data_IF_498479869071
#
_entry.id   IF_498479869071
#
_cell.length_a   1.000
_cell.length_b   1.000
_cell.length_c   1.000
_cell.angle_alpha   90.00
_cell.angle_beta   90.00
_cell.angle_gamma   90.00
#
_symmetry.space_group_name_H-M   'P 1'
#
loop_
_entity.id
_entity.type
_entity.pdbx_description
1 polymer ?
#
# COMPACT_ATOMS: atom_id res chain seq x y z
N UNK A 1 19.08 -2.36 -31.97
CA UNK A 1 18.26 -1.49 -31.11
C UNK A 1 18.00 -0.26 -31.06
N UNK A 2 17.21 0.27 -30.83
CA UNK A 2 16.88 1.68 -30.52
C UNK A 2 16.81 2.45 -29.42
N UNK A 3 17.47 3.83 -29.16
CA UNK A 3 18.03 3.74 -27.83
C UNK A 3 17.24 5.02 -27.48
N UNK A 4 16.12 5.54 -27.68
CA UNK A 4 14.94 6.23 -27.23
C UNK A 4 13.61 6.67 -27.58
N UNK A 5 13.27 4.98 -27.20
CA UNK A 5 11.49 5.22 -26.07
C UNK A 5 11.75 5.19 -25.10
N UNK A 6 11.56 7.00 -24.49
CA UNK A 6 11.32 7.25 -23.53
C UNK A 6 10.23 5.78 -22.75
N UNK A 7 10.83 4.91 -21.56
CA UNK A 7 9.64 4.31 -20.72
C UNK A 7 8.41 5.41 -20.64
N UNK A 8 7.82 4.30 -20.85
CA UNK A 8 5.66 5.19 -19.93
C UNK A 8 6.33 5.76 -19.09
N UNK A 9 6.14 7.57 -19.33
CA UNK A 9 6.58 8.34 -18.00
C UNK A 9 6.02 7.98 -16.89
N UNK A 10 7.71 7.90 -15.67
CA UNK A 10 7.23 7.14 -14.52
C UNK A 10 6.45 7.90 -13.99
N UNK A 11 5.41 7.12 -13.16
CA UNK A 11 4.26 8.21 -12.43
C UNK A 11 4.69 8.14 -11.13
N UNK A 12 5.66 7.70 -10.42
CA UNK A 12 6.52 7.87 -9.57
C UNK A 12 7.48 9.03 -9.69
N UNK A 13 7.96 9.83 -8.67
CA UNK A 13 9.22 10.77 -8.43
C UNK A 13 10.37 10.24 -8.15
N UNK A 14 11.18 11.51 -7.71
CA UNK A 14 12.39 11.45 -7.58
C UNK A 14 12.87 11.00 -6.91
N UNK A 15 11.92 10.52 -5.22
CA UNK A 15 12.52 9.75 -4.06
C UNK A 15 12.38 8.57 -4.31
N UNK A 16 11.44 8.00 -4.86
CA UNK A 16 11.41 6.86 -5.72
C UNK A 16 12.20 6.38 -6.29
N UNK A 17 12.62 7.21 -7.24
CA UNK A 17 14.00 7.31 -8.42
C UNK A 17 15.59 6.92 -7.75
N UNK A 18 15.66 7.81 -6.69
CA UNK A 18 16.65 7.61 -5.63
C UNK A 18 16.45 6.58 -4.70
N UNK A 19 15.51 5.51 -4.44
CA UNK A 19 15.74 5.05 -4.03
C UNK A 19 15.96 3.74 -4.59
N UNK A 20 15.36 3.70 -5.68
CA UNK A 20 15.88 2.24 -6.61
C UNK A 20 17.12 2.32 -7.01
N UNK A 21 17.93 3.46 -7.30
CA UNK A 21 18.82 3.88 -7.73
C UNK A 21 19.96 3.47 -6.48
N UNK A 22 19.65 3.69 -5.08
CA UNK A 22 20.20 3.18 -3.96
C UNK A 22 20.39 1.74 -3.47
N UNK A 23 19.02 1.00 -3.34
CA UNK A 23 18.70 -0.03 -3.26
C UNK A 23 18.71 -1.43 -3.88
N UNK A 24 19.31 -1.31 -5.01
CA UNK A 24 19.92 -2.50 -5.62
C UNK A 24 20.17 -3.40 -5.53
N UNK A 25 19.48 -4.44 -4.12
CA UNK A 25 20.29 -5.21 -4.27
C UNK A 25 19.41 -6.57 -4.26
N UNK A 26 18.02 -6.37 -4.04
CA UNK A 26 16.82 -7.52 -4.81
C UNK A 26 15.43 -7.08 -5.32
N UNK A 27 15.03 -7.98 -6.24
CA UNK A 27 13.63 -7.77 -7.13
C UNK A 27 12.45 -7.99 -6.30
N UNK A 28 12.74 -8.47 -5.06
CA UNK A 28 11.59 -8.86 -3.54
C UNK A 28 10.41 -7.58 -3.61
N UNK A 29 9.59 -7.88 -4.18
CA UNK A 29 8.23 -6.49 -4.20
C UNK A 29 8.02 -6.63 -2.68
N UNK A 30 7.64 -4.88 -2.53
CA UNK A 30 7.04 -4.68 -1.43
C UNK A 30 5.25 -5.52 -1.39
N UNK A 31 5.04 -6.14 0.17
CA UNK A 31 3.84 -7.09 -0.05
C UNK A 31 2.22 -6.29 -0.59
N UNK A 32 1.60 -6.45 -1.22
CA UNK A 32 0.51 -6.13 -1.90
C UNK A 32 -0.49 -5.56 -0.38
N UNK A 33 -0.95 -6.30 0.39
CA UNK A 33 -1.40 -6.15 1.58
C UNK A 33 -0.69 -4.86 2.31
N UNK A 34 0.62 -4.65 2.51
CA UNK A 34 0.85 -3.30 2.59
C UNK A 34 0.96 -2.16 2.01
N UNK A 35 1.07 -2.00 0.56
CA UNK A 35 0.73 -1.07 -0.38
C UNK A 35 -0.57 -0.60 -0.20
N UNK A 36 -1.63 -1.70 0.32
CA UNK A 36 -3.06 -1.12 -0.39
C UNK A 36 -3.40 -0.26 1.43
N UNK A 37 -2.53 -1.16 2.75
CA UNK A 37 -3.24 -0.32 3.64
C UNK A 37 -2.17 0.78 4.36
N UNK A 38 -1.04 1.14 3.40
CA UNK A 38 -0.30 2.70 2.48
C UNK A 38 -1.50 3.67 2.24
N UNK A 39 -2.21 2.82 0.99
CA UNK A 39 -3.25 3.82 0.15
C UNK A 39 -4.31 4.04 1.19
N UNK A 40 -4.88 3.03 1.76
CA UNK A 40 -5.90 3.46 3.38
C UNK A 40 -5.47 4.23 4.12
N UNK A 41 -4.57 4.54 4.35
CA UNK A 41 -4.05 5.85 5.27
C UNK A 41 -3.44 6.76 4.66
N UNK A 42 -3.37 6.96 3.20
CA UNK A 42 -3.52 8.04 2.67
C UNK A 42 -5.22 8.67 2.58
N UNK A 43 -5.58 7.90 2.08
CA UNK A 43 -7.35 7.80 1.70
C UNK A 43 -7.83 8.79 3.36
N UNK A 44 -7.71 8.22 3.98
CA UNK A 44 -8.20 8.67 5.55
C UNK A 44 -7.23 9.87 6.20
N UNK A 45 -6.03 10.03 5.72
CA UNK A 45 -5.68 11.15 6.34
C UNK A 45 -6.17 12.50 5.28
N UNK A 46 -6.03 11.98 3.62
CA UNK A 46 -6.52 13.23 3.13
C UNK A 46 -8.47 13.62 3.45
N UNK A 47 -8.94 13.05 3.94
CA UNK A 47 -10.15 12.59 4.40
C UNK A 47 -10.11 13.77 5.87
N UNK A 48 -9.36 13.23 7.27
CA UNK A 48 -8.98 14.27 7.79
C UNK A 48 -8.48 15.25 7.81
N UNK A 49 -7.88 15.84 7.09
CA UNK A 49 -7.42 17.13 6.47
C UNK A 49 -8.59 17.84 5.76
N UNK A 50 -9.38 17.36 5.35
CA UNK A 50 -10.26 18.51 4.58
C UNK A 50 -11.30 18.91 5.54
N UNK A 51 -11.80 17.50 6.67
CA UNK A 51 -12.21 18.15 7.92
C UNK A 51 -11.90 19.13 8.67
N UNK A 52 -10.43 19.84 8.29
CA UNK A 52 -9.82 20.70 9.64
C UNK A 52 -9.91 21.98 8.72
N UNK A 53 -10.65 23.15 9.76
CA UNK A 53 -10.92 24.80 9.95
C UNK A 53 -9.41 25.49 10.09
N UNK A 54 -8.48 24.85 10.34
CA UNK A 54 -7.36 25.45 11.11
C UNK A 54 -6.15 25.52 10.24
N UNK A 55 -6.06 25.85 8.56
CA UNK A 55 -5.32 25.82 7.72
C UNK A 55 -4.78 24.48 7.13
N UNK A 56 -5.64 23.96 5.85
CA UNK A 56 -4.95 22.67 5.24
C UNK A 56 -4.53 23.40 4.42
N UNK A 57 -3.13 23.54 3.65
CA UNK A 57 -2.93 22.92 2.45
C UNK A 57 -3.85 22.22 1.33
N UNK A 58 -4.41 21.33 2.30
CA UNK A 58 -5.15 20.12 1.47
C UNK A 58 -6.59 20.49 1.77
N UNK A 59 -7.18 21.30 0.38
CA UNK A 59 -8.63 21.87 0.02
C UNK A 59 -9.32 20.53 -0.46
N UNK A 60 -10.48 20.87 -0.56
CA UNK A 60 -11.71 19.66 -0.45
C UNK A 60 -11.19 19.03 -1.54
N UNK A 61 -10.92 19.77 -2.95
CA UNK A 61 -11.22 18.94 -4.39
C UNK A 61 -9.79 18.80 -4.36
N UNK A 62 -8.21 18.97 -3.63
CA UNK A 62 -7.23 17.84 -3.27
C UNK A 62 -7.87 16.32 -2.75
N UNK A 63 -8.63 16.51 -1.56
CA UNK A 63 -8.56 15.21 -0.98
C UNK A 63 -9.48 14.69 -1.55
N UNK A 64 -10.60 15.20 -2.00
CA UNK A 64 -11.48 14.32 -3.06
C UNK A 64 -10.94 13.71 -3.97
N UNK A 65 -9.78 14.72 -4.53
CA UNK A 65 -8.80 13.54 -5.45
C UNK A 65 -7.81 12.67 -5.45
N UNK A 66 -7.44 12.58 -3.94
CA UNK A 66 -6.31 11.76 -3.79
C UNK A 66 -7.20 10.67 -2.98
N UNK A 67 -8.52 10.53 -2.22
CA UNK A 67 -9.57 9.80 -1.82
C UNK A 67 -9.67 8.93 -3.01
N UNK A 68 -9.97 9.01 -4.22
CA UNK A 68 -10.44 8.91 -5.34
C UNK A 68 -9.27 8.11 -6.08
N UNK A 69 -8.23 8.82 -6.05
CA UNK A 69 -7.00 7.97 -6.56
C UNK A 69 -6.61 6.80 -5.57
N UNK A 70 -6.60 6.63 -4.36
CA UNK A 70 -6.04 5.79 -3.33
C UNK A 70 -7.48 4.68 -3.30
N UNK A 71 -8.76 4.98 -3.59
CA UNK A 71 -9.81 4.10 -3.50
C UNK A 71 -9.35 2.91 -4.87
N UNK A 72 -8.90 3.27 -5.71
CA UNK A 72 -9.05 3.03 -7.26
C UNK A 72 -7.46 2.13 -7.29
N UNK A 73 -6.40 2.88 -6.66
CA UNK A 73 -5.33 1.82 -6.60
C UNK A 73 -5.95 1.19 -5.35
N UNK A 74 -6.64 1.13 -4.60
CA UNK A 74 -6.85 -0.11 -3.21
C UNK A 74 -7.71 -1.17 -3.88
N UNK A 75 -8.17 -0.87 -5.40
CA UNK A 75 -8.93 -2.34 -5.54
C UNK A 75 -8.24 -2.54 -6.82
N UNK A 76 -8.14 -1.94 -7.98
CA UNK A 76 -6.52 -2.57 -8.72
C UNK A 76 -5.47 -2.10 -8.36
N UNK A 77 -4.48 -2.68 -8.03
CA UNK A 77 -3.01 -1.95 -7.72
C UNK A 77 -1.77 -2.80 -8.65
N UNK A 78 -1.53 -1.19 -9.39
CA UNK A 78 -0.41 -1.79 -10.92
C UNK A 78 0.48 -1.46 -10.07
N UNK A 79 1.30 -3.25 -10.35
CA UNK A 79 2.72 -3.35 -9.49
C UNK A 79 3.73 -2.69 -9.77
N UNK A 80 3.99 -2.32 -11.48
CA UNK A 80 4.72 -1.27 -11.57
C UNK A 80 4.77 0.13 -11.57
N UNK A 81 3.87 0.88 -11.25
CA UNK A 81 3.35 1.78 -9.97
C UNK A 81 4.82 1.79 -9.17
N UNK A 82 4.83 0.49 -8.14
CA UNK A 82 5.45 0.55 -6.78
C UNK A 82 6.04 -0.19 -6.60
N UNK A 83 7.97 -0.08 -7.40
CA UNK A 83 8.56 -0.80 -7.72
C UNK A 83 9.97 -0.97 -6.50
N UNK A 84 9.85 -0.26 -5.78
CA UNK A 84 10.39 -0.02 -4.55
C UNK A 84 10.50 -1.60 -3.48
N UNK A 85 11.48 -2.40 -3.28
CA UNK A 85 11.84 -3.48 -2.61
C UNK A 85 11.77 -3.57 -1.18
N UNK A 86 11.38 -4.63 -0.86
CA UNK A 86 11.56 -4.73 0.92
C UNK A 86 12.93 -4.50 1.45
N UNK A 87 14.04 -4.89 0.92
CA UNK A 87 15.34 -4.40 1.36
C UNK A 87 15.22 -2.57 1.00
N UNK A 88 15.12 -1.56 1.36
CA UNK A 88 15.15 -0.67 1.90
C UNK A 88 15.48 0.27 3.16
N UNK A 89 15.24 1.15 3.37
CA UNK A 89 15.41 1.86 4.73
C UNK A 89 14.81 1.29 5.66
N UNK A 90 15.61 0.85 7.18
CA UNK A 90 14.57 0.39 7.99
C UNK A 90 13.43 0.68 8.60
N UNK A 91 12.65 2.57 8.08
CA UNK A 91 11.76 3.25 8.16
C UNK A 91 10.38 3.11 7.51
N UNK A 92 11.23 2.24 6.44
CA UNK A 92 9.70 2.24 5.00
C UNK A 92 9.44 3.57 4.44
N UNK A 93 10.51 4.56 4.89
CA UNK A 93 10.60 5.58 4.25
C UNK A 93 10.61 6.00 2.39
N UNK A 94 11.19 4.98 1.92
CA UNK A 94 10.85 4.78 0.61
C UNK A 94 10.25 4.37 -0.52
N UNK A 95 10.00 3.40 0.48
CA UNK A 95 7.82 2.78 0.13
C UNK A 95 7.20 3.97 0.39
N UNK A 96 7.10 4.77 1.48
CA UNK A 96 5.58 5.43 1.94
C UNK A 96 6.27 6.89 1.13
N UNK A 97 7.15 7.32 0.63
CA UNK A 97 7.32 8.29 -0.50
C UNK A 97 7.12 7.79 -1.56
N UNK A 98 7.01 6.70 -2.00
CA UNK A 98 6.81 5.91 -3.16
C UNK A 98 5.23 5.67 -3.36
N UNK A 99 4.44 5.44 -2.56
CA UNK A 99 3.25 5.57 -2.61
C UNK A 99 2.55 7.16 -2.53
N UNK A 100 3.27 8.08 -2.17
CA UNK A 100 3.17 9.35 -2.30
C UNK A 100 3.31 10.18 -3.20
N UNK A 101 4.10 9.91 -3.97
CA UNK A 101 4.60 10.51 -5.38
C UNK A 101 3.66 9.89 -6.41
N UNK A 102 3.38 8.58 -6.03
CA UNK A 102 2.23 7.71 -7.05
C UNK A 102 0.99 8.30 -7.09
N UNK A 103 0.38 8.65 -5.59
CA UNK A 103 -0.98 9.24 -5.43
C UNK A 103 -1.18 10.61 -5.80
N UNK A 104 -0.17 11.22 -5.73
CA UNK A 104 0.17 12.71 -5.62
C UNK A 104 0.02 12.58 -7.43
N UNK A 105 0.87 12.45 -8.44
CA UNK A 105 0.66 12.25 -9.59
C UNK A 105 -0.55 11.72 -10.60
N UNK A 106 -1.14 11.05 -9.54
CA UNK A 106 -2.53 10.57 -10.55
C UNK A 106 -3.33 11.38 -10.04
N UNK A 107 -3.65 12.18 -8.70
CA UNK A 107 -4.39 12.88 -8.05
C UNK A 107 -4.18 14.51 -9.07
N UNK A 108 -3.04 14.43 -9.19
CA UNK A 108 -2.90 16.01 -9.99
C UNK A 108 -3.64 16.02 -11.70
N UNK A 109 -3.72 14.65 -12.30
CA UNK A 109 -4.00 14.61 -13.23
C UNK A 109 -5.63 14.35 -13.46
N UNK A 110 -6.08 14.09 -12.46
CA UNK A 110 -7.23 13.79 -12.07
C UNK A 110 -8.27 15.14 -11.77
N UNK A 111 -7.40 16.24 -10.56
CA UNK A 111 -8.24 17.13 -10.52
C UNK A 111 -7.56 18.07 -10.76
N UNK A 112 -6.84 18.21 -12.15
CA UNK A 112 -6.08 19.70 -13.04
C UNK A 112 -5.33 20.16 -12.12
N UNK A 113 -5.08 20.32 -10.80
CA UNK A 113 -4.24 21.01 -9.98
C UNK A 113 -2.76 20.71 -9.46
N UNK A 114 -1.86 21.30 -8.79
CA UNK A 114 -0.99 20.13 -8.79
C UNK A 114 -1.19 20.13 -7.07
N UNK A 115 -0.90 18.21 -7.04
CA UNK A 115 -0.89 17.69 -5.88
C UNK A 115 0.48 17.44 -5.28
N UNK A 116 1.10 18.10 -4.59
CA UNK A 116 2.12 17.63 -3.91
C UNK A 116 2.45 16.52 -3.02
N UNK A 117 3.25 15.54 -3.06
CA UNK A 117 3.87 14.36 -2.71
C UNK A 117 3.60 14.83 -1.06
N UNK A 118 4.48 15.59 -0.60
CA UNK A 118 4.95 15.89 1.01
C UNK A 118 3.51 16.59 1.64
N UNK A 119 3.10 17.77 0.94
CA UNK A 119 2.81 19.02 1.37
C UNK A 119 0.70 18.34 1.62
N UNK A 120 0.55 17.60 0.46
CA UNK A 120 -1.08 17.36 0.29
C UNK A 120 -1.02 15.72 0.82
N UNK A 121 -0.54 14.32 -0.07
CA UNK A 121 -0.73 13.45 0.02
C UNK A 121 -0.07 12.92 1.72
N UNK A 122 0.88 13.33 2.00
CA UNK A 122 1.86 13.30 3.55
C UNK A 122 1.73 14.20 4.47
N UNK A 123 0.38 15.24 4.58
CA UNK A 123 0.08 16.18 5.06
C UNK A 123 -0.21 16.01 6.48
N UNK A 124 0.27 16.09 7.54
CA UNK A 124 0.07 15.36 8.64
C UNK A 124 0.44 13.95 9.27
N UNK A 125 1.37 13.63 8.89
CA UNK A 125 1.94 12.59 8.59
C UNK A 125 3.38 12.28 8.92
N UNK A 126 3.76 11.41 9.31
CA UNK A 126 5.54 11.11 9.31
C UNK A 126 5.69 9.90 8.22
N UNK A 127 7.00 9.07 8.40
CA UNK A 127 6.66 7.69 7.74
C UNK A 127 7.02 6.97 9.12
N UNK A 128 7.49 7.04 10.09
CA UNK A 128 7.68 6.95 11.85
C UNK A 128 6.28 6.37 12.12
N UNK A 129 5.30 7.13 12.14
CA UNK A 129 3.83 6.62 12.43
C UNK A 129 3.14 6.22 11.64
N UNK A 130 3.13 6.24 9.52
CA UNK A 130 2.32 5.80 8.60
C UNK A 130 2.92 3.95 8.71
N UNK A 131 3.91 4.50 8.54
CA UNK A 131 4.64 2.63 8.34
C UNK A 131 3.96 1.83 9.39
N UNK A 132 4.46 1.93 10.34
CA UNK A 132 4.05 0.91 11.26
C UNK A 132 2.58 0.58 11.31
N UNK A 133 1.88 1.98 10.92
CA UNK A 133 0.53 2.07 11.13
C UNK A 133 -0.63 0.78 10.22
N UNK A 134 0.33 1.24 9.08
CA UNK A 134 0.17 0.38 7.74
C UNK A 134 0.40 -1.17 7.66
N UNK A 135 1.64 -1.46 8.38
CA UNK A 135 1.83 -2.80 8.87
C UNK A 135 0.72 -3.36 9.63
N UNK A 136 0.69 -2.66 10.95
CA UNK A 136 -0.71 -3.29 11.77
C UNK A 136 -1.89 -3.45 11.15
N UNK A 137 -2.33 -2.66 9.78
CA UNK A 137 -3.74 -2.79 9.40
C UNK A 137 -3.83 -3.83 8.38
N UNK A 138 -2.28 -4.46 7.58
CA UNK A 138 -2.14 -5.21 6.73
C UNK A 138 -1.96 -6.62 7.29
N UNK A 139 -1.51 -7.11 8.26
CA UNK A 139 -1.25 -7.62 9.20
C UNK A 139 -2.86 -8.36 9.59
N UNK A 140 -3.60 -7.29 10.54
CA UNK A 140 -4.79 -7.79 10.48
C UNK A 140 -5.76 -7.97 9.58
N UNK A 141 -5.75 -7.36 8.61
CA UNK A 141 -6.53 -8.01 6.95
C UNK A 141 -6.14 -9.19 6.51
N UNK A 142 -5.14 -9.37 6.89
CA UNK A 142 -4.40 -11.25 6.08
C UNK A 142 -4.94 -12.26 7.44
N UNK A 143 -4.84 -11.79 8.55
CA UNK A 143 -5.51 -12.49 9.59
C UNK A 143 -6.66 -12.88 9.67
N UNK A 144 -7.90 -11.51 9.07
CA UNK A 144 -8.98 -11.83 9.58
C UNK A 144 -9.69 -12.20 8.00
N UNK A 145 -8.81 -11.94 6.83
CA UNK A 145 -9.22 -12.22 5.19
C UNK A 145 -8.58 -13.59 4.74
N UNK A 146 -7.48 -14.26 5.63
CA UNK A 146 -7.37 -15.07 4.95
C UNK A 146 -6.57 -16.21 6.43
N UNK A 147 -5.82 -16.09 7.38
CA UNK A 147 -4.63 -17.18 7.83
C UNK A 147 -6.26 -17.30 8.89
N UNK A 148 -7.10 -17.06 9.46
CA UNK A 148 -8.56 -17.56 10.31
C UNK A 148 -9.09 -18.94 9.88
N UNK A 149 -9.81 -17.44 8.71
CA UNK A 149 -10.66 -18.48 7.76
C UNK A 149 -10.25 -19.79 7.40
N UNK A 150 -8.88 -19.99 6.87
CA UNK A 150 -8.14 -21.66 6.33
C UNK A 150 -7.76 -22.05 7.16
N UNK A 151 -7.34 -21.73 8.65
CA UNK A 151 -7.22 -22.48 9.99
C UNK A 151 -8.68 -23.18 10.30
N UNK A 152 -9.79 -22.31 10.23
CA UNK A 152 -10.88 -22.93 10.61
C UNK A 152 -11.34 -23.80 9.64
N UNK A 153 -11.08 -23.69 8.51
CA UNK A 153 -11.58 -24.64 6.87
C UNK A 153 -10.46 -26.36 7.42
N UNK A 154 -9.17 -25.83 7.76
CA UNK A 154 -8.20 -27.72 8.02
C UNK A 154 -9.12 -27.82 9.27
N UNK A 155 -9.49 -27.37 10.27
CA UNK A 155 -10.11 -27.92 11.43
C UNK A 155 -11.22 -28.45 11.25
N UNK A 156 -12.35 -28.14 10.71
CA UNK A 156 -13.41 -28.71 10.11
C UNK A 156 -13.19 -29.94 9.39
N UNK A 157 -12.56 -29.93 8.12
CA UNK A 157 -12.18 -31.09 7.44
C UNK A 157 -11.58 -32.09 8.37
N UNK A 158 -10.13 -32.04 9.12
CA UNK A 158 -9.90 -33.00 10.26
C UNK A 158 -10.81 -33.68 11.15
N UNK A 159 -11.69 -32.36 11.73
CA UNK A 159 -12.93 -33.12 13.06
C UNK A 159 -13.35 -34.01 11.66
N UNK A 160 -14.20 -34.11 10.88
CA UNK A 160 -14.59 -34.55 10.36
C UNK A 160 -14.07 -36.30 9.36
N UNK A 161 -13.21 -36.03 9.38
CA UNK A 161 -12.12 -37.32 8.98
C UNK A 161 -11.98 -38.04 10.19
N UNK A 162 -11.66 -37.13 11.52
CA UNK A 162 -11.21 -38.01 12.26
C UNK A 162 -12.62 -38.86 13.03
N UNK A 163 -14.10 -38.25 12.46
CA UNK A 163 -15.02 -39.05 12.79
C UNK A 163 -15.06 -40.34 11.68
N UNK A 164 -15.68 -39.74 10.33
CA UNK A 164 -15.30 -40.75 9.47
C UNK A 164 -13.76 -42.42 9.90
N UNK A 165 -13.06 -41.90 10.14
CA UNK A 165 -12.03 -42.78 10.86
C UNK A 165 -12.07 -43.61 11.78
N UNK A 166 -13.46 -42.99 12.83
CA UNK A 166 -13.42 -43.79 14.12
C UNK A 166 -12.85 -45.03 14.54
N UNK A 167 -13.89 -45.77 13.96
CA UNK A 167 -13.78 -47.21 13.97
C UNK A 167 -12.24 -47.79 13.17
N UNK A 168 -11.46 -47.50 12.09
CA UNK A 168 -10.29 -47.54 11.93
C UNK A 168 -8.88 -47.83 12.60
N UNK A 169 -8.68 -49.17 12.69
CA UNK A 169 -7.43 -49.72 14.03
C UNK A 169 -6.19 -49.51 13.13
N UNK A 170 -5.18 -48.81 13.97
CA UNK A 170 -4.18 -48.72 13.38
C UNK A 170 -2.85 -48.96 14.12
N UNK A 171 -1.42 -49.28 13.76
CA UNK A 171 -0.41 -49.93 14.64
C UNK A 171 -0.30 -48.22 14.88
N UNK A 172 0.63 -47.73 16.23
CA UNK A 172 0.59 -46.19 16.52
C UNK A 172 1.63 -45.58 15.70
#
# INVERSE_FOLDING_TARGET
MNPHTPPPQEVFGKNTRLALDNFDVTTEPMPAALLRALLSVKRCAARANADRTDATHVTPEIAAAIVTVCQDLEKDLPRDLFPVSVFQTGSGTSTNMNVNEVVAALATRLAGVEVHPNDHVNASQSTNDVFPSALRIAALTLLDGLLVPSLQRLASVLRERSVAFADVVKAG
#
